data_IF_548386750591
#
_entry.id   IF_548386750591
#
_cell.length_a   1.000
_cell.length_b   1.000
_cell.length_c   1.000
_cell.angle_alpha   90.00
_cell.angle_beta   90.00
_cell.angle_gamma   90.00
#
_symmetry.space_group_name_H-M   'P 1'
#
loop_
_entity.id
_entity.type
_entity.pdbx_description
1 polymer ?
#
# COMPACT_ATOMS: atom_id res chain seq x y z
N UNK A 1 -69.71 28.91 28.40
CA UNK A 1 -71.11 28.74 28.40
C UNK A 1 -71.52 27.05 28.30
N UNK A 2 -71.54 26.89 28.96
CA UNK A 2 -72.41 25.33 29.73
C UNK A 2 -72.51 24.24 28.81
N UNK A 3 -72.06 23.41 28.52
CA UNK A 3 -73.13 21.85 29.12
C UNK A 3 -72.53 20.70 28.07
N UNK A 4 -72.28 19.55 29.33
CA UNK A 4 -71.74 18.36 28.95
C UNK A 4 -73.42 17.56 28.33
N UNK A 5 -73.10 16.62 27.72
CA UNK A 5 -74.03 15.43 27.37
C UNK A 5 -73.60 14.53 26.67
N UNK A 6 -73.62 12.94 27.42
CA UNK A 6 -73.38 11.75 27.29
C UNK A 6 -74.75 11.16 26.56
N UNK A 7 -74.65 9.38 25.39
CA UNK A 7 -75.48 9.14 25.14
C UNK A 7 -74.79 7.82 24.53
N UNK A 8 -75.18 6.62 25.52
CA UNK A 8 -74.59 5.38 25.35
C UNK A 8 -75.43 4.53 23.62
N UNK A 9 -75.00 3.61 23.31
CA UNK A 9 -76.03 2.52 22.53
C UNK A 9 -75.08 1.57 21.78
N UNK A 10 -75.51 0.68 22.51
CA UNK A 10 -75.21 -1.08 22.12
C UNK A 10 -75.62 -1.22 20.50
N UNK A 11 -75.00 -1.94 19.95
CA UNK A 11 -75.56 -3.14 19.24
C UNK A 11 -73.86 -4.38 18.90
N UNK A 12 -74.41 -5.47 19.01
CA UNK A 12 -73.67 -6.98 18.58
C UNK A 12 -73.16 -7.50 17.61
N UNK A 13 -71.92 -7.64 17.44
CA UNK A 13 -71.90 -8.88 16.65
C UNK A 13 -72.26 -9.41 16.22
N UNK A 14 -72.11 -9.59 14.67
CA UNK A 14 -71.79 -10.27 13.42
C UNK A 14 -70.50 -10.78 13.37
N UNK A 15 -70.06 -12.26 13.56
CA UNK A 15 -69.04 -12.40 13.00
C UNK A 15 -68.66 -12.80 11.90
N UNK A 16 -67.25 -12.36 11.45
CA UNK A 16 -66.48 -12.95 10.12
C UNK A 16 -64.45 -13.26 10.88
N UNK A 17 -64.81 -14.07 11.74
CA UNK A 17 -62.91 -14.64 11.56
C UNK A 17 -62.22 -14.72 10.74
N UNK A 18 -61.60 -14.20 9.85
CA UNK A 18 -60.46 -14.58 9.07
C UNK A 18 -59.20 -13.57 9.94
N UNK A 19 -58.65 -14.67 10.28
CA UNK A 19 -57.22 -14.07 11.00
C UNK A 19 -56.25 -13.63 9.74
N UNK A 20 -55.60 -12.37 10.00
CA UNK A 20 -54.56 -11.62 8.93
C UNK A 20 -53.24 -12.18 9.20
N UNK A 21 -53.22 -13.12 8.19
CA UNK A 21 -51.59 -13.71 8.23
C UNK A 21 -50.65 -12.95 8.44
N UNK A 22 -49.81 -12.88 9.32
CA UNK A 22 -48.57 -11.94 9.60
C UNK A 22 -47.40 -12.12 8.64
N UNK A 23 -46.74 -11.37 7.49
CA UNK A 23 -45.68 -11.80 7.15
C UNK A 23 -44.74 -11.88 7.43
N UNK A 24 -43.62 -13.62 7.21
CA UNK A 24 -42.49 -14.33 7.49
C UNK A 24 -41.90 -12.90 7.64
N UNK A 25 -40.75 -13.23 8.54
CA UNK A 25 -39.42 -12.79 8.95
C UNK A 25 -39.06 -12.34 7.16
N UNK A 26 -38.21 -11.29 7.13
CA UNK A 26 -37.64 -11.31 5.71
C UNK A 26 -36.35 -12.14 5.61
N UNK A 27 -35.62 -12.76 4.19
CA UNK A 27 -35.20 -13.70 4.77
C UNK A 27 -33.78 -13.19 4.44
N UNK A 28 -32.95 -13.83 5.67
CA UNK A 28 -31.49 -13.43 6.41
C UNK A 28 -30.83 -13.15 4.72
N UNK A 29 -30.17 -11.90 4.60
CA UNK A 29 -29.29 -12.10 3.19
C UNK A 29 -28.27 -12.89 3.01
N UNK A 30 -28.13 -13.54 1.84
CA UNK A 30 -27.39 -14.66 1.54
C UNK A 30 -25.67 -14.06 1.86
N UNK A 31 -25.42 -14.50 2.60
CA UNK A 31 -24.15 -13.83 2.34
C UNK A 31 -22.91 -13.72 0.71
N UNK A 32 -22.64 -12.52 0.29
CA UNK A 32 -21.59 -12.77 -0.86
C UNK A 32 -20.53 -13.27 -0.36
N UNK A 33 -20.44 -14.72 -1.71
CA UNK A 33 -19.04 -14.88 -1.44
C UNK A 33 -18.02 -14.28 -1.63
N UNK A 34 -16.59 -13.95 -0.59
CA UNK A 34 -15.56 -13.24 -0.72
C UNK A 34 -14.59 -13.77 -1.96
N UNK A 35 -14.18 -13.04 -2.77
CA UNK A 35 -13.59 -12.90 -3.62
C UNK A 35 -12.64 -13.77 -3.07
N UNK A 36 -12.05 -15.32 -3.92
CA UNK A 36 -11.10 -15.63 -3.60
C UNK A 36 -9.68 -14.70 -4.06
N UNK A 37 -8.57 -15.04 -3.35
CA UNK A 37 -7.69 -13.74 -3.48
C UNK A 37 -6.90 -14.32 -4.93
N UNK A 38 -6.97 -13.28 -6.17
CA UNK A 38 -6.36 -13.72 -7.06
C UNK A 38 -4.82 -14.43 -6.82
N UNK A 39 -3.85 -15.57 -7.27
CA UNK A 39 -2.74 -15.78 -7.23
C UNK A 39 -1.89 -14.25 -7.58
N UNK A 40 -0.45 -14.44 -6.96
CA UNK A 40 0.10 -13.29 -6.95
C UNK A 40 1.17 -14.02 -8.16
N UNK A 41 1.14 -13.29 -9.44
CA UNK A 41 2.02 -13.98 -10.43
C UNK A 41 3.70 -14.30 -10.03
N UNK A 42 3.94 -13.78 -9.39
CA UNK A 42 5.65 -13.86 -9.04
C UNK A 42 5.81 -14.45 -7.94
N UNK A 43 4.55 -15.33 -7.54
CA UNK A 43 5.34 -15.72 -6.14
C UNK A 43 5.86 -17.44 -6.41
N UNK A 44 5.47 -18.17 -7.65
CA UNK A 44 6.55 -18.98 -8.48
C UNK A 44 8.11 -18.94 -8.58
N UNK A 45 8.14 -17.53 -9.49
CA UNK A 45 8.97 -17.33 -9.54
C UNK A 45 10.05 -16.55 -8.62
N UNK A 46 9.28 -16.13 -7.45
CA UNK A 46 9.90 -15.65 -6.33
C UNK A 46 10.45 -17.14 -5.35
N UNK A 47 10.28 -18.07 -5.34
CA UNK A 47 10.44 -19.33 -5.43
C UNK A 47 10.29 -19.38 -3.52
N UNK A 48 11.66 -20.23 -3.52
CA UNK A 48 11.59 -20.43 -1.63
C UNK A 48 13.01 -20.60 -0.84
N UNK A 49 12.59 -19.44 0.11
CA UNK A 49 11.37 -18.98 1.02
C UNK A 49 10.61 -17.71 0.18
N UNK A 50 9.31 -18.04 0.33
CA UNK A 50 8.52 -16.66 -0.23
C UNK A 50 8.38 -15.95 1.20
N UNK A 51 8.63 -14.66 0.86
CA UNK A 51 8.45 -14.10 1.83
C UNK A 51 6.93 -13.69 2.29
N UNK A 52 6.45 -13.82 3.57
CA UNK A 52 5.42 -13.51 4.26
C UNK A 52 4.81 -11.94 4.19
N UNK A 53 3.93 -11.84 3.59
CA UNK A 53 3.16 -10.30 3.30
C UNK A 53 3.32 -9.79 4.99
N UNK A 54 3.03 -10.60 5.78
CA UNK A 54 3.20 -10.13 7.70
C UNK A 54 4.10 -9.77 8.09
N UNK A 55 5.72 -10.04 7.49
CA UNK A 55 6.57 -9.68 8.03
C UNK A 55 7.04 -8.37 6.61
N UNK A 56 5.91 -7.84 5.91
CA UNK A 56 6.61 -6.90 5.22
C UNK A 56 6.46 -5.69 5.58
N UNK A 57 8.13 -5.24 5.65
CA UNK A 57 8.79 -3.93 6.80
C UNK A 57 8.90 -2.06 5.79
N UNK A 58 8.01 -2.90 4.55
CA UNK A 58 8.16 -1.23 3.74
C UNK A 58 8.89 -1.25 2.89
N UNK A 59 9.63 0.15 1.96
CA UNK A 59 11.04 -0.11 1.24
C UNK A 59 12.01 0.84 2.06
N UNK A 60 13.10 -0.02 1.86
CA UNK A 60 14.17 0.73 1.52
C UNK A 60 14.79 1.58 0.65
N UNK A 61 14.49 3.35 0.70
CA UNK A 61 15.20 4.16 -0.47
C UNK A 61 16.26 4.31 -0.07
N UNK A 62 17.12 4.23 -1.66
CA UNK A 62 18.57 5.20 -1.18
C UNK A 62 18.64 5.68 -2.97
N UNK A 63 19.33 6.56 -2.50
CA UNK A 63 19.85 7.14 -3.84
C UNK A 63 21.35 6.41 -4.58
N UNK A 64 20.92 5.92 -5.89
CA UNK A 64 21.43 4.74 -6.22
C UNK A 64 22.41 5.55 -7.43
N UNK A 65 21.93 6.89 -8.08
CA UNK A 65 23.01 7.51 -9.06
C UNK A 65 22.59 8.89 -8.74
N UNK A 66 23.61 9.72 -8.25
CA UNK A 66 23.72 11.24 -8.73
C UNK A 66 24.12 11.75 -9.89
N UNK A 67 23.62 12.58 -10.99
CA UNK A 67 23.80 13.55 -11.70
C UNK A 67 23.82 14.97 -11.72
N UNK A 68 24.44 15.63 -12.68
CA UNK A 68 24.09 17.40 -12.28
C UNK A 68 23.01 17.71 -12.25
N UNK A 69 22.08 18.01 -11.24
CA UNK A 69 20.49 18.96 -10.97
C UNK A 69 19.77 17.52 -10.94
N UNK A 70 20.05 16.38 -11.06
CA UNK A 70 18.97 15.54 -10.03
C UNK A 70 20.00 14.14 -9.61
N UNK A 71 19.25 13.71 -8.70
CA UNK A 71 19.48 12.11 -7.87
C UNK A 71 18.45 11.37 -8.27
N UNK A 72 18.93 9.85 -8.74
CA UNK A 72 17.98 8.52 -9.19
C UNK A 72 18.07 7.99 -7.60
N UNK A 73 16.79 8.01 -7.02
CA UNK A 73 16.59 6.99 -6.06
C UNK A 73 16.14 5.59 -6.26
N UNK A 74 16.29 4.91 -5.46
CA UNK A 74 16.38 2.81 -5.61
C UNK A 74 15.21 2.87 -4.30
N UNK A 75 14.11 2.06 -4.67
CA UNK A 75 13.42 1.87 -3.70
C UNK A 75 13.86 -0.56 -3.83
N UNK A 76 13.67 -0.54 -2.45
CA UNK A 76 14.08 -2.40 -2.69
C UNK A 76 12.63 -2.54 -1.54
N UNK A 77 11.72 -3.19 -1.35
CA UNK A 77 10.83 -3.69 -0.60
C UNK A 77 11.45 -4.60 0.46
N UNK A 78 11.34 -4.31 1.91
CA UNK A 78 11.90 -4.97 3.62
C UNK A 78 10.83 -6.05 3.84
N UNK A 79 12.14 -6.95 4.07
CA UNK A 79 11.13 -8.09 5.66
C UNK A 79 11.95 -7.95 6.38
N UNK A 80 11.08 -7.99 7.32
CA UNK A 80 11.45 -7.72 9.00
C UNK A 80 11.00 -9.38 9.56
N UNK A 81 11.87 -10.49 9.02
CA UNK A 81 12.08 -11.37 10.14
C UNK A 81 13.51 -12.07 9.74
N UNK A 82 14.36 -12.69 10.72
CA UNK A 82 15.58 -12.96 10.70
C UNK A 82 15.62 -14.50 10.34
N UNK A 83 14.80 -15.02 10.38
CA UNK A 83 14.95 -16.32 10.00
C UNK A 83 14.83 -16.68 8.39
N UNK A 84 13.91 -15.53 8.15
CA UNK A 84 13.65 -15.50 6.28
C UNK A 84 14.70 -15.07 5.72
N UNK A 85 15.63 -14.05 6.39
CA UNK A 85 16.65 -13.16 6.00
C UNK A 85 17.51 -14.33 5.96
N UNK A 86 17.63 -14.77 7.08
CA UNK A 86 18.70 -16.23 7.01
C UNK A 86 18.32 -16.87 5.83
N UNK A 87 17.18 -17.46 5.39
CA UNK A 87 17.09 -18.60 4.85
C UNK A 87 16.91 -18.29 3.16
N UNK A 88 17.07 -16.82 3.13
CA UNK A 88 17.27 -15.80 1.38
C UNK A 88 18.35 -15.40 1.61
N UNK A 89 19.62 -15.96 2.33
CA UNK A 89 20.87 -16.13 2.37
C UNK A 89 21.54 -14.56 2.82
N UNK A 90 20.82 -14.07 3.79
CA UNK A 90 21.44 -12.79 4.55
C UNK A 90 21.10 -13.23 6.11
N UNK A 91 22.32 -13.79 6.24
CA UNK A 91 22.33 -14.51 7.52
C UNK A 91 22.18 -13.77 8.94
N UNK A 92 23.14 -12.66 8.54
CA UNK A 92 23.22 -11.58 9.73
C UNK A 92 22.15 -10.60 9.83
N UNK A 93 21.24 -10.18 9.14
CA UNK A 93 20.25 -9.07 9.23
C UNK A 93 18.52 -9.96 9.93
N UNK A 94 18.32 -9.34 10.79
CA UNK A 94 17.10 -8.90 11.17
C UNK A 94 15.67 -8.43 10.05
N UNK A 95 16.59 -7.26 8.99
CA UNK A 95 15.66 -6.86 8.56
C UNK A 95 16.63 -6.93 6.51
N UNK A 96 15.93 -7.26 5.80
CA UNK A 96 17.00 -7.61 4.95
C UNK A 96 15.81 -7.49 3.62
N UNK A 97 16.36 -7.16 2.65
CA UNK A 97 16.04 -7.29 1.34
C UNK A 97 14.93 -8.41 1.12
N UNK A 98 14.38 -8.54 -0.13
CA UNK A 98 13.47 -10.03 -0.07
C UNK A 98 14.29 -10.88 -1.13
N UNK A 99 15.88 -10.57 -1.29
CA UNK A 99 17.22 -11.40 -1.28
C UNK A 99 18.34 -10.88 -1.84
N UNK A 100 19.67 -11.12 -1.78
CA UNK A 100 20.96 -11.09 -2.26
C UNK A 100 20.64 -9.85 -3.37
N UNK A 101 21.09 -8.81 -3.92
CA UNK A 101 21.27 -8.03 -5.06
C UNK A 101 21.41 -8.66 -6.41
N UNK A 102 22.22 -9.63 -6.73
CA UNK A 102 22.68 -10.28 -7.68
C UNK A 102 21.84 -11.59 -7.95
N UNK A 103 20.71 -12.10 -6.70
CA UNK A 103 20.34 -13.41 -6.95
C UNK A 103 18.84 -13.36 -7.61
N UNK A 104 18.95 -13.84 -8.98
CA UNK A 104 18.17 -14.10 -10.02
C UNK A 104 16.62 -13.94 -9.86
N UNK A 105 16.41 -14.36 -8.51
CA UNK A 105 14.86 -14.74 -7.95
C UNK A 105 14.93 -13.13 -7.66
N UNK A 106 15.65 -12.18 -7.20
CA UNK A 106 15.60 -10.71 -6.41
C UNK A 106 14.17 -9.92 -7.38
N UNK A 107 14.20 -9.65 -8.67
CA UNK A 107 13.09 -9.01 -8.99
C UNK A 107 11.93 -9.78 -9.05
N UNK A 108 11.57 -11.03 -8.70
CA UNK A 108 10.31 -11.63 -9.17
C UNK A 108 9.67 -11.89 -7.37
N UNK A 109 10.93 -11.72 -6.27
CA UNK A 109 10.69 -11.36 -5.05
C UNK A 109 10.29 -9.86 -4.64
N UNK A 110 11.02 -8.55 -5.33
CA UNK A 110 10.74 -7.93 -5.07
C UNK A 110 8.96 -7.10 -5.07
N UNK A 111 8.96 -7.70 -6.70
CA UNK A 111 7.82 -7.36 -7.36
C UNK A 111 6.06 -8.39 -6.77
N UNK A 112 6.34 -9.60 -6.18
CA UNK A 112 5.75 -9.97 -5.27
C UNK A 112 5.49 -9.74 -4.16
N UNK A 113 6.29 -8.84 -3.32
CA UNK A 113 6.21 -8.33 -2.30
C UNK A 113 5.41 -6.80 -2.66
N UNK A 114 6.08 -6.13 -3.49
CA UNK A 114 5.62 -4.43 -3.68
C UNK A 114 4.41 -4.22 -4.39
N UNK A 115 3.60 -5.70 -5.18
CA UNK A 115 2.42 -5.30 -5.82
C UNK A 115 2.54 -4.76 -7.48
N UNK A 116 1.27 -4.35 -7.88
CA UNK A 116 1.28 -3.43 -9.03
C UNK A 116 1.22 -2.68 -8.49
N UNK A 117 1.98 -1.52 -9.05
CA UNK A 117 1.98 0.39 -9.30
C UNK A 117 0.69 1.01 -9.60
N UNK A 118 0.06 2.12 -9.58
CA UNK A 118 -1.00 2.66 -10.01
C UNK A 118 -0.87 2.63 -11.82
N UNK A 119 0.35 2.21 -11.97
CA UNK A 119 0.77 2.65 -13.85
C UNK A 119 0.74 1.68 -14.34
N UNK A 120 -0.13 0.40 -13.45
CA UNK A 120 -0.41 -0.78 -14.00
C UNK A 120 1.03 -1.65 -14.17
N UNK A 121 1.90 -1.27 -13.57
CA UNK A 121 3.77 -1.78 -13.72
C UNK A 121 4.25 -2.46 -12.18
N UNK A 122 4.99 -3.70 -12.56
CA UNK A 122 5.05 -4.04 -11.26
C UNK A 122 6.24 -3.28 -10.22
N UNK A 123 5.63 -2.93 -9.30
CA UNK A 123 6.96 -2.10 -8.11
C UNK A 123 6.05 -1.07 -7.55
N UNK A 124 6.78 -0.38 -6.84
CA UNK A 124 6.29 0.36 -5.75
C UNK A 124 5.19 1.63 -6.40
N UNK A 125 3.86 2.96 -6.00
CA UNK A 125 3.92 3.74 -6.10
C UNK A 125 4.75 5.42 -5.73
N UNK A 126 5.35 5.90 -6.16
CA UNK A 126 5.69 7.09 -5.46
C UNK A 126 5.16 8.37 -5.09
N UNK A 127 5.30 8.91 -3.94
CA UNK A 127 5.03 10.09 -3.45
C UNK A 127 6.27 11.18 -3.67
N UNK A 128 6.03 12.12 -3.01
CA UNK A 128 6.08 13.59 -2.56
C UNK A 128 5.60 14.54 -1.45
N UNK A 129 6.21 14.29 -0.04
CA UNK A 129 5.61 15.26 0.73
C UNK A 129 5.94 16.73 0.22
N UNK A 130 4.80 16.97 0.07
CA UNK A 130 5.13 18.58 -0.71
C UNK A 130 5.05 19.60 0.28
N UNK A 131 4.98 19.71 1.63
CA UNK A 131 4.91 20.46 2.72
C UNK A 131 5.39 20.38 3.80
N UNK A 132 6.45 18.79 3.98
CA UNK A 132 7.06 18.75 5.23
C UNK A 132 5.74 17.81 5.85
N UNK A 133 4.28 18.29 5.94
CA UNK A 133 3.66 17.42 6.89
C UNK A 133 3.10 16.41 7.03
N UNK A 134 3.77 15.65 6.34
CA UNK A 134 2.52 14.11 5.57
C UNK A 134 2.05 14.13 4.31
N UNK A 135 1.68 15.50 3.98
CA UNK A 135 0.85 15.44 2.32
C UNK A 135 1.65 14.80 1.20
N UNK A 136 1.35 13.80 0.79
CA UNK A 136 1.98 12.66 -0.14
C UNK A 136 1.04 12.84 -1.48
N UNK A 137 1.86 14.00 -2.20
CA UNK A 137 1.40 14.28 -3.83
C UNK A 137 1.92 12.78 -4.61
N UNK A 138 1.92 11.95 -5.95
CA UNK A 138 1.93 11.47 -6.43
C UNK A 138 3.04 11.72 -7.12
N UNK A 139 4.21 11.31 -7.61
CA UNK A 139 5.38 11.98 -8.09
C UNK A 139 5.34 11.47 -9.86
N UNK A 140 4.84 12.87 -10.33
CA UNK A 140 4.39 13.42 -11.38
C UNK A 140 3.38 14.68 -11.74
N UNK A 141 2.73 14.48 -10.72
CA UNK A 141 1.74 15.28 -10.80
C UNK A 141 2.35 16.98 -11.00
N UNK A 142 1.31 17.60 -10.74
CA UNK A 142 1.55 19.43 -10.68
C UNK A 142 2.01 19.50 -9.62
N UNK A 143 3.04 20.37 -9.58
CA UNK A 143 4.07 21.05 -7.94
C UNK A 143 5.12 20.19 -7.30
N UNK A 144 5.09 18.43 -8.06
CA UNK A 144 6.01 17.83 -7.14
C UNK A 144 7.12 17.81 -8.38
N UNK A 145 8.52 17.59 -7.51
CA UNK A 145 10.11 17.32 -8.18
C UNK A 145 10.14 16.15 -8.11
N UNK A 146 9.38 15.42 -8.74
CA UNK A 146 9.94 13.88 -8.93
C UNK A 146 9.35 13.38 -10.20
N UNK A 147 10.10 12.42 -10.68
CA UNK A 147 9.16 11.34 -11.70
C UNK A 147 9.46 10.28 -12.18
N UNK A 148 8.54 9.74 -12.13
CA UNK A 148 8.93 7.93 -12.46
C UNK A 148 9.62 7.94 -13.50
N UNK A 149 10.06 6.50 -13.06
CA UNK A 149 11.14 5.73 -14.48
C UNK A 149 10.02 5.23 -15.12
N UNK A 150 9.74 5.48 -16.59
CA UNK A 150 8.54 4.27 -17.46
C UNK A 150 9.14 2.84 -17.81
N UNK A 151 10.84 2.81 -17.91
CA UNK A 151 11.02 1.82 -17.87
C UNK A 151 10.93 0.73 -16.62
N UNK A 152 11.42 1.26 -15.62
CA UNK A 152 10.97 0.30 -13.91
C UNK A 152 10.85 1.40 -12.84
N UNK A 153 9.66 1.30 -12.20
CA UNK A 153 8.74 1.49 -11.13
C UNK A 153 9.90 1.67 -9.94
N UNK A 154 10.73 0.57 -9.61
CA UNK A 154 11.77 0.57 -8.54
C UNK A 154 12.82 2.15 -8.65
N UNK A 155 12.74 2.84 -9.36
CA UNK A 155 13.14 4.19 -10.27
C UNK A 155 12.42 5.25 -9.91
N UNK A 156 13.21 6.63 -9.39
CA UNK A 156 12.25 7.80 -9.65
C UNK A 156 13.95 8.73 -9.65
N UNK A 157 13.23 9.34 -10.46
CA UNK A 157 14.26 10.53 -10.85
C UNK A 157 13.84 11.88 -10.07
N UNK A 158 14.49 12.22 -9.41
CA UNK A 158 14.20 13.46 -8.15
C UNK A 158 14.98 14.84 -8.51
N UNK A 159 14.77 15.97 -8.37
CA UNK A 159 14.80 17.24 -9.21
C UNK A 159 14.85 18.70 -8.04
N UNK A 160 14.44 18.21 -6.71
CA UNK A 160 14.51 18.92 -5.67
C UNK A 160 14.76 18.42 -4.49
N UNK A 161 15.50 18.53 -3.63
CA UNK A 161 15.66 18.13 -1.56
C UNK A 161 14.00 18.39 -1.32
N UNK A 162 13.80 17.59 -0.94
CA UNK A 162 12.72 16.93 0.17
C UNK A 162 12.43 15.43 0.50
N UNK A 163 10.94 15.16 0.73
CA UNK A 163 11.22 14.03 1.36
C UNK A 163 10.05 13.57 0.20
N UNK A 164 10.78 12.03 -0.35
CA UNK A 164 9.82 11.09 -1.36
C UNK A 164 9.95 9.85 -0.69
N UNK A 165 8.85 9.25 -1.09
CA UNK A 165 7.70 7.87 -0.22
C UNK A 165 7.36 6.77 -1.56
N UNK A 166 7.93 5.83 -1.07
CA UNK A 166 7.72 4.40 -1.99
C UNK A 166 6.96 3.77 -1.48
N UNK A 167 5.58 3.32 -1.47
CA UNK A 167 4.55 2.95 -1.02
C UNK A 167 4.10 1.15 -1.91
N UNK A 168 3.95 0.23 -1.33
CA UNK A 168 3.39 -1.02 -2.25
C UNK A 168 2.15 -0.75 -2.67
N UNK A 169 2.32 -1.07 -3.70
CA UNK A 169 0.95 -0.88 -4.77
C UNK A 169 -0.34 -1.96 -5.31
N UNK A 170 -0.94 -2.30 -5.47
CA UNK A 170 -1.99 -3.12 -5.47
C UNK A 170 -1.77 -5.02 -5.21
N UNK A 171 -2.17 -5.40 -4.19
CA UNK A 171 -1.55 -6.91 -4.03
C UNK A 171 -0.39 -7.07 -3.22
N UNK A 172 -0.33 -5.47 -2.41
CA UNK A 172 1.19 -5.74 -1.54
C UNK A 172 0.23 -5.93 0.16
N UNK A 173 0.74 -5.18 0.95
CA UNK A 173 0.63 -4.90 2.20
C UNK A 173 0.35 -3.79 2.49
N UNK A 174 0.32 -2.66 1.61
CA UNK A 174 0.73 -1.29 1.51
C UNK A 174 1.53 -0.62 2.33
N UNK A 175 2.68 -1.32 2.85
CA UNK A 175 3.24 -0.99 3.49
C UNK A 175 4.41 0.24 2.61
N UNK A 176 4.86 1.73 3.33
CA UNK A 176 5.23 2.83 2.90
C UNK A 176 6.93 2.25 3.31
N UNK A 177 7.98 3.33 2.79
CA UNK A 177 9.38 3.60 3.03
C UNK A 177 9.44 4.75 2.38
N UNK A 178 10.24 5.72 3.02
CA UNK A 178 10.88 7.55 2.77
C UNK A 178 12.53 7.47 2.72
N UNK A 179 12.39 8.64 2.12
CA UNK A 179 13.90 8.95 1.86
C UNK A 179 13.78 10.40 2.05
N UNK A 180 14.27 11.43 3.13
CA UNK A 180 14.40 12.40 2.97
C UNK A 180 15.69 12.86 2.53
N UNK A 181 15.97 13.98 1.68
CA UNK A 181 17.20 14.52 1.02
C UNK A 181 17.60 15.98 1.35
N UNK A 182 18.36 16.32 2.21
CA UNK A 182 18.55 17.66 2.87
C UNK A 182 19.31 18.44 1.56
N UNK A 183 18.80 19.88 1.89
CA UNK A 183 19.05 20.77 1.10
C UNK A 183 21.15 20.71 0.28
N UNK A 184 21.98 20.75 2.09
CA UNK A 184 23.12 20.29 1.81
C UNK A 184 23.71 19.24 0.77
N UNK A 185 23.06 18.36 0.54
CA UNK A 185 23.01 16.88 -0.32
C UNK A 185 22.90 17.86 -1.53
N UNK A 186 22.35 19.01 -1.95
CA UNK A 186 22.46 18.99 -3.35
C UNK A 186 23.22 19.94 -4.46
N UNK A 187 23.20 19.14 -5.93
CA UNK A 187 24.43 20.08 -6.35
C UNK A 187 26.08 18.81 -5.93
N UNK A 188 25.86 18.34 -5.31
CA UNK A 188 27.39 17.72 -5.70
C UNK A 188 27.17 16.11 -5.57
N UNK A 189 28.34 15.78 -6.08
CA UNK A 189 28.34 14.04 -6.34
C UNK A 189 28.99 13.56 -5.68
N UNK A 190 28.50 12.41 -4.57
CA UNK A 190 28.87 11.80 -3.51
C UNK A 190 29.49 11.03 -4.04
N UNK A 191 30.67 10.49 -3.67
CA UNK A 191 31.74 8.87 -3.62
C UNK A 191 30.50 7.75 -2.71
N UNK A 192 29.67 7.73 -2.45
CA UNK A 192 28.84 7.11 -1.21
C UNK A 192 27.19 7.62 -1.28
N UNK A 193 26.88 7.70 -2.11
CA UNK A 193 25.30 8.36 -1.67
C UNK A 193 24.06 7.36 -1.35
N UNK A 194 24.61 6.05 -0.87
CA UNK A 194 23.38 5.11 -0.56
C UNK A 194 23.08 5.64 0.73
N UNK A 195 23.76 6.17 1.97
CA UNK A 195 23.75 6.82 3.26
C UNK A 195 22.85 8.13 2.74
N UNK A 196 22.71 9.10 1.77
CA UNK A 196 22.44 10.22 2.10
C UNK A 196 20.58 10.26 2.21
N UNK A 197 20.10 8.86 2.51
CA UNK A 197 18.56 8.88 2.72
C UNK A 197 18.45 8.70 4.03
N UNK A 198 17.72 9.90 5.01
CA UNK A 198 17.90 9.31 6.09
C UNK A 198 16.38 8.69 6.54
N UNK A 199 16.10 8.11 7.22
CA UNK A 199 14.35 7.39 7.53
C UNK A 199 13.52 8.57 7.37
N UNK A 200 12.97 8.83 6.48
CA UNK A 200 11.36 9.50 6.50
C UNK A 200 10.20 8.97 7.25
#
# INVERSE_FOLDING_TARGET
>A
MMILVLVAGLAACGGGSSAPTQPGPPAAPTPTPVPTPTPNPYAASCGTPLPSFDDSYGFGVKVQLEKINKKILNASPLVKNATYCAAAGMPSRSICNTRPEDAPQRPYCDHYLSGISDTGQPGPNWFEDVDDDGHLVPCGDSGTHCKLKPENQYLLDVFAPGTYVACGGKGSPGTCGGCTLSEDSWGVIHRNPAGLCSPG
#
